data_IF_882039273317
#
_entry.id   IF_882039273317
#
_cell.length_a   1.000
_cell.length_b   1.000
_cell.length_c   1.000
_cell.angle_alpha   90.00
_cell.angle_beta   90.00
_cell.angle_gamma   90.00
#
_symmetry.space_group_name_H-M   'P 1'
#
loop_
_entity.id
_entity.type
_entity.pdbx_description
1 polymer ?
#
# COMPACT_ATOMS: atom_id res chain seq x y z
N UNK A 1 2.48 16.21 14.93
CA UNK A 1 1.22 16.01 13.88
C UNK A 1 1.47 15.04 12.96
N UNK A 2 0.81 13.76 12.69
CA UNK A 2 0.70 13.01 11.39
C UNK A 2 0.22 14.06 10.03
N UNK A 3 1.31 13.77 9.60
CA UNK A 3 1.24 14.82 8.18
C UNK A 3 -0.57 14.27 7.50
N UNK A 4 -0.88 15.02 7.05
CA UNK A 4 -2.69 14.62 5.76
C UNK A 4 -1.84 14.23 5.10
N UNK A 5 -2.59 13.61 4.57
CA UNK A 5 -2.52 13.24 2.77
C UNK A 5 -2.59 13.52 2.14
N UNK A 6 -1.72 14.00 0.85
CA UNK A 6 -2.00 14.35 -0.35
C UNK A 6 -2.44 13.46 -1.51
N UNK A 7 -1.69 12.70 -1.44
CA UNK A 7 -1.45 11.59 -3.00
C UNK A 7 -3.06 11.05 -2.34
N UNK A 8 -3.40 10.74 -1.84
CA UNK A 8 -4.91 10.10 -1.64
C UNK A 8 -6.15 10.51 -1.88
N UNK A 9 -6.14 12.05 -2.00
CA UNK A 9 -6.25 13.18 -2.66
C UNK A 9 -6.74 13.19 -3.73
N UNK A 10 -5.49 12.99 -4.48
CA UNK A 10 -5.26 13.54 -6.19
C UNK A 10 -6.33 12.46 -7.32
N UNK A 11 -6.71 13.68 -8.39
CA UNK A 11 -7.74 13.39 -9.44
C UNK A 11 -7.14 13.43 -10.51
N UNK A 12 -7.14 12.74 -11.67
CA UNK A 12 -8.42 11.36 -11.59
C UNK A 12 -7.67 10.19 -10.95
N UNK A 13 -8.26 9.04 -10.20
CA UNK A 13 -8.09 8.20 -9.39
C UNK A 13 -7.06 7.79 -11.10
N UNK A 14 -5.94 6.93 -9.90
CA UNK A 14 -5.26 6.11 -10.84
C UNK A 14 -5.83 5.32 -11.87
N UNK A 15 -5.12 5.37 -13.12
CA UNK A 15 -5.30 3.97 -14.46
C UNK A 15 -6.87 4.72 -14.85
N UNK A 16 -7.75 5.88 -14.82
CA UNK A 16 -8.95 6.67 -14.76
C UNK A 16 -8.53 7.87 -15.33
N UNK A 17 -9.58 8.18 -16.64
CA UNK A 17 -9.76 9.48 -17.11
C UNK A 17 -11.26 10.25 -16.15
N UNK A 18 -11.92 9.75 -16.14
CA UNK A 18 -13.08 10.21 -15.74
C UNK A 18 -13.58 10.14 -14.10
N UNK A 19 -12.61 9.45 -13.09
CA UNK A 19 -12.97 8.34 -12.31
C UNK A 19 -12.20 10.24 -11.29
N UNK A 20 -13.23 10.96 -10.95
CA UNK A 20 -13.20 12.19 -10.03
C UNK A 20 -13.09 11.98 -8.66
N UNK A 21 -12.17 12.45 -7.95
CA UNK A 21 -12.61 12.36 -6.23
C UNK A 21 -13.65 13.75 -5.99
N UNK A 22 -14.39 13.42 -4.95
CA UNK A 22 -14.83 14.52 -4.09
C UNK A 22 -14.08 15.46 -3.77
N UNK A 23 -13.70 16.61 -3.73
CA UNK A 23 -13.18 17.62 -3.45
C UNK A 23 -12.97 17.99 -1.64
N UNK A 24 -11.97 16.89 -1.11
CA UNK A 24 -11.82 17.32 0.39
C UNK A 24 -10.80 18.19 1.25
N UNK A 25 -10.92 19.34 1.51
CA UNK A 25 -10.46 20.21 2.02
C UNK A 25 -9.70 20.20 3.43
N UNK A 26 -8.64 20.33 3.80
CA UNK A 26 -7.49 19.90 5.03
C UNK A 26 -7.96 19.53 6.11
N UNK A 27 -9.30 20.74 6.63
CA UNK A 27 -9.73 20.81 7.65
C UNK A 27 -10.90 19.57 7.81
N UNK A 28 -10.80 19.20 6.84
CA UNK A 28 -12.43 18.33 6.69
C UNK A 28 -11.80 16.74 6.25
N UNK A 29 -10.64 16.77 6.11
CA UNK A 29 -10.07 15.38 6.26
C UNK A 29 -10.42 14.22 7.64
N UNK A 30 -10.32 14.51 8.33
CA UNK A 30 -10.50 13.81 9.66
C UNK A 30 -11.63 13.26 10.26
N UNK A 31 -11.97 12.24 10.31
CA UNK A 31 -13.33 11.70 10.53
C UNK A 31 -14.28 12.21 11.40
N UNK A 32 -13.56 12.92 12.27
CA UNK A 32 -13.94 13.53 13.40
C UNK A 32 -14.64 14.80 13.19
N UNK A 33 -14.22 15.32 12.58
CA UNK A 33 -14.85 16.51 11.39
C UNK A 33 -15.96 16.02 11.18
N UNK A 34 -17.22 16.88 11.82
CA UNK A 34 -18.72 16.05 11.07
C UNK A 34 -18.67 17.08 9.77
N UNK A 35 -19.08 16.49 9.06
CA UNK A 35 -19.44 16.74 7.71
C UNK A 35 -20.89 15.85 7.06
N UNK A 36 -22.06 15.71 7.35
CA UNK A 36 -23.39 15.33 6.81
C UNK A 36 -23.61 15.14 5.42
N UNK A 37 -22.94 16.09 4.63
CA UNK A 37 -22.89 16.23 3.22
C UNK A 37 -22.11 15.43 2.83
N UNK A 38 -21.14 15.16 3.17
CA UNK A 38 -20.20 14.12 2.34
C UNK A 38 -20.49 12.99 2.03
N UNK A 39 -20.18 13.22 0.80
CA UNK A 39 -21.20 11.67 -0.27
C UNK A 39 -20.12 11.23 -1.65
N UNK A 40 -18.78 10.69 -1.08
CA UNK A 40 -17.90 10.09 -1.75
C UNK A 40 -18.29 9.79 -3.13
N UNK A 41 -17.91 9.68 -4.17
CA UNK A 41 -18.01 9.27 -5.57
C UNK A 41 -17.65 7.57 -5.09
N UNK A 42 -18.60 6.85 -5.47
CA UNK A 42 -18.10 5.30 -5.11
C UNK A 42 -17.02 4.62 -6.34
N UNK A 43 -16.58 3.95 -6.06
CA UNK A 43 -15.40 3.64 -7.02
C UNK A 43 -14.69 2.74 -6.94
N UNK A 44 -15.25 1.45 -7.77
CA UNK A 44 -13.80 -0.18 -7.91
C UNK A 44 -13.85 -0.47 -8.72
N UNK A 45 -12.84 -0.80 -9.39
CA UNK A 45 -12.31 -1.28 -10.53
C UNK A 45 -12.86 -2.95 -10.98
N UNK A 46 -13.18 -2.82 -12.53
CA UNK A 46 -14.45 -4.19 -12.97
C UNK A 46 -13.31 -5.48 -12.56
N UNK A 47 -11.85 -5.14 -12.73
CA UNK A 47 -11.24 -6.39 -12.85
C UNK A 47 -11.44 -6.65 -10.89
N UNK A 48 -11.36 -5.75 -10.01
CA UNK A 48 -11.37 -5.63 -8.90
C UNK A 48 -13.27 -6.59 -8.49
N UNK A 49 -13.98 -6.27 -8.91
CA UNK A 49 -15.34 -6.42 -8.60
C UNK A 49 -15.07 -7.89 -9.20
N UNK A 50 -14.88 -8.02 -10.23
CA UNK A 50 -15.14 -9.72 -10.79
C UNK A 50 -14.39 -10.51 -9.66
N UNK A 51 -14.06 -10.25 -8.52
CA UNK A 51 -13.37 -10.88 -6.97
C UNK A 51 -12.70 -12.14 -7.77
N UNK A 52 -11.21 -11.49 -8.19
CA UNK A 52 -10.07 -12.91 -8.28
C UNK A 52 -9.71 -12.72 -7.05
N UNK A 53 -8.89 -14.42 -7.01
CA UNK A 53 -8.22 -14.55 -5.59
C UNK A 53 -7.70 -13.61 -4.55
N UNK A 54 -7.51 -12.82 -5.37
CA UNK A 54 -6.42 -11.43 -4.44
C UNK A 54 -7.05 -10.52 -4.07
N UNK A 55 -8.52 -10.85 -4.56
CA UNK A 55 -9.75 -9.42 -4.30
C UNK A 55 -10.45 -9.94 -3.40
N UNK A 56 -11.19 -9.21 -2.38
CA UNK A 56 -12.24 -9.53 -1.37
C UNK A 56 -13.44 -9.61 -2.08
N UNK A 57 -14.81 -9.97 -1.77
CA UNK A 57 -16.06 -9.90 -2.24
C UNK A 57 -16.17 -8.04 -2.05
N UNK A 58 -17.09 -7.91 -3.16
CA UNK A 58 -17.58 -6.26 -3.30
C UNK A 58 -18.86 -6.35 -2.29
N UNK A 59 -19.29 -7.33 -1.63
CA UNK A 59 -19.89 -6.90 -0.03
C UNK A 59 -19.10 -7.28 1.33
N UNK A 60 -18.52 -6.41 1.45
CA UNK A 60 -18.10 -5.62 2.84
C UNK A 60 -18.64 -6.82 4.07
N UNK A 61 -19.64 -6.57 3.93
CA UNK A 61 -20.52 -7.63 5.06
C UNK A 61 -20.10 -9.16 4.88
N UNK A 62 -19.19 -9.89 4.12
CA UNK A 62 -19.52 -11.20 4.15
C UNK A 62 -17.54 -11.00 5.04
N UNK A 63 -16.89 -9.69 4.96
CA UNK A 63 -15.82 -9.88 5.91
C UNK A 63 -15.94 -10.15 7.02
N UNK A 64 -15.47 -10.93 7.60
CA UNK A 64 -15.78 -11.73 9.03
C UNK A 64 -14.88 -11.13 9.98
N UNK A 65 -13.66 -10.68 10.09
CA UNK A 65 -12.99 -10.37 10.55
C UNK A 65 -12.17 -9.33 10.44
N UNK A 66 -12.14 -7.81 11.03
CA UNK A 66 -11.21 -6.54 10.51
C UNK A 66 -10.51 -6.24 11.73
N UNK A 67 -9.38 -5.89 11.86
CA UNK A 67 -8.38 -5.02 12.63
C UNK A 67 -7.65 -6.58 12.99
N UNK A 68 -7.52 -8.09 12.88
CA UNK A 68 -6.93 -8.95 12.91
C UNK A 68 -6.82 -9.90 11.96
N UNK A 69 -6.17 -11.35 11.82
CA UNK A 69 -5.94 -12.20 10.64
C UNK A 69 -7.46 -13.23 11.14
N UNK A 70 -7.63 -12.54 9.20
CA UNK A 70 -9.19 -13.44 8.85
C UNK A 70 -8.89 -14.21 7.89
N UNK A 71 -8.31 -15.75 8.56
CA UNK A 71 -8.33 -17.02 7.50
C UNK A 71 -6.93 -16.84 6.97
N UNK A 72 -6.95 -16.62 6.22
CA UNK A 72 -5.38 -16.07 5.73
C UNK A 72 -4.82 -14.87 5.36
N UNK A 73 -5.92 -13.78 5.44
CA UNK A 73 -5.81 -12.77 5.23
C UNK A 73 -4.85 -11.78 6.46
N UNK A 74 -4.32 -11.17 6.74
CA UNK A 74 -3.91 -10.28 7.27
C UNK A 74 -4.87 -9.04 7.41
N UNK A 75 -5.69 -8.61 8.26
CA UNK A 75 -6.32 -7.57 8.27
C UNK A 75 -6.02 -6.54 8.86
N UNK A 76 -4.77 -6.82 9.67
CA UNK A 76 -4.26 -5.36 10.64
C UNK A 76 -3.75 -4.40 10.27
N UNK A 77 -3.95 -3.39 10.80
CA UNK A 77 -3.21 -1.93 10.49
C UNK A 77 -2.14 -2.04 11.62
N UNK A 78 -0.64 -1.39 10.75
CA UNK A 78 0.47 -1.21 11.52
C UNK A 78 0.41 0.23 12.17
N UNK A 79 -0.55 1.11 12.27
CA UNK A 79 -0.77 2.18 12.66
C UNK A 79 -1.97 2.03 14.07
N UNK A 80 -2.36 1.06 14.22
CA UNK A 80 -2.97 0.48 15.15
C UNK A 80 -4.65 0.31 14.62
N UNK A 81 -5.40 0.21 15.11
CA UNK A 81 -6.94 -0.27 14.61
C UNK A 81 -7.71 0.81 13.93
N UNK A 82 -8.39 0.38 12.84
CA UNK A 82 -8.83 1.13 12.20
C UNK A 82 -10.73 1.13 12.27
N UNK A 83 -11.21 1.99 12.46
CA UNK A 83 -12.98 2.30 12.97
C UNK A 83 -13.63 1.64 11.16
N UNK A 84 -14.77 0.67 11.79
CA UNK A 84 -15.71 0.14 10.89
C UNK A 84 -16.67 1.02 11.14
N UNK A 85 -17.64 1.43 10.11
CA UNK A 85 -18.53 2.30 9.70
C UNK A 85 -19.45 1.10 9.66
N UNK A 86 -20.74 1.47 10.93
CA UNK A 86 -21.22 0.35 11.56
C UNK A 86 -22.37 -0.04 10.48
N UNK A 87 -23.08 0.73 10.23
CA UNK A 87 -24.31 0.32 8.53
C UNK A 87 -24.05 -0.30 7.32
N UNK A 88 -22.39 0.13 6.87
CA UNK A 88 -22.23 -0.31 5.65
C UNK A 88 -21.33 -1.37 5.96
N UNK A 89 -20.77 -1.71 6.98
CA UNK A 89 -19.70 -2.96 7.34
C UNK A 89 -18.55 -2.74 6.80
N UNK A 90 -17.91 -1.02 6.29
CA UNK A 90 -16.63 -1.02 5.69
C UNK A 90 -15.32 -0.15 6.77
N UNK A 91 -14.18 -0.93 6.21
CA UNK A 91 -13.49 -0.10 6.96
C UNK A 91 -13.23 1.70 6.78
N UNK A 92 -13.32 2.90 8.00
CA UNK A 92 -12.81 4.10 7.13
C UNK A 92 -11.21 4.19 7.38
N UNK A 93 -10.52 4.67 6.54
CA UNK A 93 -9.06 4.89 5.91
C UNK A 93 -8.89 5.99 7.41
N UNK A 94 -7.49 5.22 8.04
CA UNK A 94 -7.42 5.59 9.12
C UNK A 94 -6.35 6.95 9.40
N UNK A 95 -6.40 7.88 7.89
CA UNK A 95 -5.55 8.87 7.90
C UNK A 95 -6.72 10.25 7.32
N UNK A 96 -8.05 9.54 7.77
CA UNK A 96 -9.22 10.60 7.18
C UNK A 96 -9.95 10.30 5.57
N UNK A 97 -10.62 10.90 5.25
CA UNK A 97 -11.35 11.01 4.10
C UNK A 97 -10.20 11.64 2.81
N UNK A 98 -10.75 10.73 1.70
CA UNK A 98 -10.01 11.07 0.37
C UNK A 98 -10.97 11.50 -0.60
N UNK A 99 -12.03 11.59 -0.46
CA UNK A 99 -12.87 12.16 -1.69
C UNK A 99 -13.43 10.78 -2.26
N UNK A 100 -12.85 9.43 -1.93
CA UNK A 100 -13.71 8.67 -2.60
C UNK A 100 -14.13 7.43 -2.10
N UNK A 101 -15.28 6.46 -1.94
CA UNK A 101 -15.55 5.28 -1.82
C UNK A 101 -15.74 3.89 -2.20
N UNK A 102 -15.56 3.02 -1.79
CA UNK A 102 -15.18 1.48 -2.57
C UNK A 102 -13.52 1.43 -2.16
N UNK A 103 -13.57 0.64 -3.14
CA UNK A 103 -11.83 -0.30 -3.04
C UNK A 103 -10.79 0.44 -3.99
N UNK A 104 -11.34 0.83 -5.11
CA UNK A 104 -10.53 1.52 -6.52
C UNK A 104 -10.09 0.28 -7.08
N UNK A 105 -8.43 -0.09 -7.36
CA UNK A 105 -7.68 -0.72 -7.86
C UNK A 105 -7.21 -1.84 -6.54
N UNK A 106 -7.64 -1.86 -5.80
CA UNK A 106 -7.11 -2.00 -4.39
C UNK A 106 -8.07 -3.57 -4.01
N UNK A 107 -7.58 -4.70 -3.59
CA UNK A 107 -8.68 -6.06 -3.87
C UNK A 107 -9.39 -6.06 -2.04
N UNK A 108 -8.30 -5.41 -1.41
CA UNK A 108 -8.72 -5.42 0.11
C UNK A 108 -9.40 -4.80 0.89
N UNK A 109 -10.41 -4.96 1.56
CA UNK A 109 -10.86 -3.98 2.50
C UNK A 109 -10.36 -3.66 3.06
N UNK A 110 -10.16 -1.99 3.25
CA UNK A 110 -9.22 -1.83 4.48
C UNK A 110 -7.63 -1.67 4.06
N UNK A 111 -6.42 -2.44 5.03
CA UNK A 111 -4.83 -2.51 4.74
C UNK A 111 -4.70 -3.49 3.43
N UNK A 112 -4.52 -2.92 2.48
CA UNK A 112 -3.43 -4.09 1.39
C UNK A 112 -1.85 -3.61 1.42
N UNK A 113 -1.26 -5.09 2.45
CA UNK A 113 -0.21 -4.82 2.37
C UNK A 113 0.67 -5.29 1.37
N UNK A 114 2.26 -4.30 1.28
CA UNK A 114 2.97 -4.75 0.26
C UNK A 114 5.03 -4.74 1.12
N UNK A 115 5.36 -5.14 0.24
CA UNK A 115 6.85 -5.19 0.93
C UNK A 115 7.46 -4.49 0.23
N UNK A 116 8.94 -3.20 0.77
CA UNK A 116 9.83 -3.01 -0.10
C UNK A 116 11.45 -3.33 0.33
N UNK A 117 12.28 -3.85 -0.29
CA UNK A 117 13.17 -4.18 0.32
C UNK A 117 14.43 -2.93 -0.07
N UNK A 118 15.10 -2.38 0.71
CA UNK A 118 16.01 -1.52 0.81
C UNK A 118 17.20 -2.09 0.59
N UNK A 119 17.67 -2.27 -0.35
CA UNK A 119 19.31 -3.47 -0.57
C UNK A 119 20.62 -1.90 -0.76
N UNK A 120 21.03 -1.45 0.26
CA UNK A 120 22.32 -0.95 0.24
C UNK A 120 23.81 -1.46 0.40
N UNK A 121 24.56 -0.81 -0.19
CA UNK A 121 25.81 -0.84 -0.12
C UNK A 121 26.88 0.28 -0.37
N UNK A 122 28.00 0.71 0.46
CA UNK A 122 28.76 1.77 0.21
C UNK A 122 29.44 1.55 -0.62
N UNK A 123 29.23 2.69 -1.30
CA UNK A 123 30.27 2.96 -3.20
C UNK A 123 31.57 2.94 -2.55
N UNK A 124 32.77 2.69 -3.94
CA UNK A 124 33.81 2.63 -3.49
C UNK A 124 34.57 3.96 -3.60
N UNK A 125 33.71 5.04 -4.30
CA UNK A 125 34.06 6.65 -4.35
C UNK A 125 33.23 7.34 -3.42
N UNK A 126 34.17 8.60 -3.15
CA UNK A 126 34.12 9.43 -2.07
C UNK A 126 33.55 10.84 -3.19
N UNK A 127 32.53 11.05 -2.41
CA UNK A 127 31.88 12.43 -2.97
C UNK A 127 32.97 13.87 -2.08
N UNK A 128 32.99 14.60 -3.00
CA UNK A 128 33.84 15.89 -2.95
C UNK A 128 33.95 16.50 -1.37
N UNK A 129 32.87 16.44 -0.83
CA UNK A 129 33.16 16.83 0.67
C UNK A 129 32.90 15.45 1.71
N UNK A 130 33.35 14.72 1.31
CA UNK A 130 33.83 13.44 2.25
C UNK A 130 33.46 12.66 2.58
N UNK A 131 31.83 12.98 2.46
CA UNK A 131 30.70 12.19 2.81
C UNK A 131 30.80 10.70 2.45
N UNK A 132 30.89 9.28 2.59
CA UNK A 132 30.73 8.38 2.18
C UNK A 132 29.46 8.56 1.38
N UNK A 133 29.79 7.80 -0.17
CA UNK A 133 27.94 7.73 -0.62
C UNK A 133 27.22 6.27 -0.33
N UNK A 134 26.23 6.26 -0.46
CA UNK A 134 25.66 5.13 -0.23
C UNK A 134 24.55 4.70 -1.69
N UNK A 135 24.69 3.40 -1.95
CA UNK A 135 24.12 3.01 -3.44
C UNK A 135 23.32 2.39 -2.98
N UNK A 136 22.05 1.93 -3.60
CA UNK A 136 20.51 1.58 -3.19
C UNK A 136 20.31 0.68 -4.84
N UNK A 137 19.48 -0.50 -4.65
CA UNK A 137 19.06 -0.93 -5.80
C UNK A 137 17.69 -0.50 -5.90
N UNK A 138 17.59 -0.26 -7.77
CA UNK A 138 16.46 0.88 -7.64
C UNK A 138 16.36 -0.55 -8.74
N UNK A 139 14.47 -0.37 -9.37
CA UNK A 139 13.94 -0.89 -10.56
C UNK A 139 13.43 0.32 -11.34
N UNK A 140 13.28 0.55 -12.94
CA UNK A 140 12.68 1.00 -13.65
C UNK A 140 11.27 0.28 -13.75
N UNK A 141 9.73 0.46 -13.40
CA UNK A 141 8.68 0.65 -13.35
C UNK A 141 8.54 0.31 -14.91
N UNK A 142 7.71 -0.68 -15.37
CA UNK A 142 7.45 -0.96 -16.71
C UNK A 142 6.17 0.10 -17.17
N UNK A 143 5.31 0.63 -16.14
CA UNK A 143 4.17 1.41 -16.35
C UNK A 143 4.18 2.33 -16.41
N UNK A 144 5.12 3.31 -15.85
CA UNK A 144 5.67 4.45 -15.15
C UNK A 144 6.93 4.90 -15.83
N UNK A 145 7.85 4.17 -16.15
CA UNK A 145 9.38 4.31 -16.23
C UNK A 145 9.88 5.06 -15.29
N UNK A 146 8.68 5.09 -14.16
CA UNK A 146 9.77 5.78 -12.94
C UNK A 146 10.63 4.92 -12.09
N UNK A 147 12.02 5.31 -11.39
CA UNK A 147 12.29 4.51 -10.66
C UNK A 147 11.70 3.96 -9.32
N UNK A 148 12.16 3.11 -8.99
CA UNK A 148 11.07 2.67 -7.51
C UNK A 148 12.06 1.58 -6.87
N UNK A 149 11.49 1.26 -5.70
CA UNK A 149 12.41 -0.03 -4.97
C UNK A 149 11.58 -0.97 -5.80
N UNK A 150 11.93 -2.38 -5.67
CA UNK A 150 11.71 -3.45 -6.04
C UNK A 150 10.60 -4.08 -5.03
N UNK A 151 9.39 -3.40 -4.16
CA UNK A 151 8.39 -4.14 -3.72
C UNK A 151 7.50 -4.46 -4.42
N UNK A 152 6.69 -5.10 -3.69
CA UNK A 152 5.34 -5.94 -4.34
C UNK A 152 4.35 -6.35 -2.90
N UNK A 153 3.23 -6.43 -3.35
CA UNK A 153 2.00 -6.99 -2.86
C UNK A 153 2.26 -8.29 -1.53
N UNK A 154 1.82 -8.33 -0.74
CA UNK A 154 1.93 -9.49 0.03
C UNK A 154 0.80 -10.62 -0.21
N UNK A 155 0.77 -11.79 -0.73
CA UNK A 155 -0.44 -12.56 -0.32
C UNK A 155 -1.09 -12.58 0.40
N UNK A 156 -2.56 -13.54 -0.40
CA UNK A 156 -3.01 -14.79 0.74
C UNK A 156 -2.09 -15.54 1.58
N UNK A 157 -1.70 -15.62 3.01
CA UNK A 157 -1.00 -16.60 3.84
C UNK A 157 0.00 -15.92 3.58
N UNK A 158 0.85 -14.99 3.00
CA UNK A 158 2.36 -15.24 2.78
C UNK A 158 2.52 -14.21 4.32
N UNK A 159 3.76 -14.47 5.02
CA UNK A 159 4.22 -12.96 5.55
C UNK A 159 5.14 -12.06 5.18
N UNK A 160 4.98 -10.84 5.28
CA UNK A 160 5.37 -10.17 5.33
C UNK A 160 7.10 -10.02 4.41
N UNK A 161 7.98 -10.75 5.62
CA UNK A 161 9.39 -10.84 5.11
C UNK A 161 9.53 -12.09 4.50
N UNK A 162 8.69 -12.63 3.80
CA UNK A 162 8.95 -13.83 2.57
C UNK A 162 7.89 -12.87 1.15
N UNK A 163 7.35 -11.89 1.04
CA UNK A 163 6.49 -11.43 0.42
C UNK A 163 8.17 -10.38 -0.33
N UNK A 164 8.85 -9.77 0.29
CA UNK A 164 10.28 -8.49 0.44
C UNK A 164 11.38 -9.60 0.01
N UNK A 165 11.24 -10.56 0.30
CA UNK A 165 12.47 -11.58 -0.17
C UNK A 165 11.86 -12.15 -1.89
N UNK A 166 10.48 -12.50 -2.12
CA UNK A 166 10.37 -12.77 -2.83
C UNK A 166 10.49 -11.56 -4.09
N UNK A 167 9.76 -10.55 -4.02
CA UNK A 167 9.67 -9.09 -4.86
C UNK A 167 11.21 -8.78 -5.36
N UNK A 168 11.98 -8.87 -4.44
CA UNK A 168 13.12 -8.58 -4.43
C UNK A 168 14.02 -9.43 -5.24
N UNK A 169 13.80 -10.82 -5.56
CA UNK A 169 14.87 -11.91 -6.19
C UNK A 169 13.90 -11.52 -7.59
N UNK A 170 12.52 -11.89 -7.29
CA UNK A 170 12.00 -11.57 -8.93
C UNK A 170 12.04 -10.13 -9.47
N UNK A 171 12.05 -8.76 -9.10
CA UNK A 171 11.85 -7.73 -9.75
C UNK A 171 13.83 -7.30 -10.08
N UNK A 172 14.33 -7.79 -9.06
CA UNK A 172 15.78 -6.67 -9.10
C UNK A 172 17.14 -8.29 -9.32
N UNK A 173 16.55 -9.37 -8.78
CA UNK A 173 18.23 -10.41 -9.18
C UNK A 173 17.65 -11.23 -10.83
N UNK A 174 15.98 -11.10 -11.13
CA UNK A 174 15.76 -12.01 -12.23
C UNK A 174 15.38 -13.38 -12.17
N UNK A 175 15.06 -13.49 -10.86
CA UNK A 175 15.06 -14.77 -10.40
C UNK A 175 16.46 -15.72 -10.69
N UNK A 176 18.10 -15.24 -10.96
CA UNK A 176 19.01 -16.16 -11.01
C UNK A 176 19.39 -16.95 -9.87
N UNK A 177 19.31 -18.01 -9.90
CA UNK A 177 19.29 -19.35 -8.98
C UNK A 177 20.72 -18.96 -7.99
N UNK A 178 21.77 -18.55 -8.26
CA UNK A 178 23.02 -17.75 -7.78
C UNK A 178 22.76 -16.98 -6.80
N UNK A 179 21.85 -15.76 -7.48
CA UNK A 179 21.62 -14.44 -6.69
C UNK A 179 20.70 -14.69 -5.40
N UNK A 180 20.14 -15.77 -5.58
CA UNK A 180 18.96 -16.18 -4.84
C UNK A 180 19.62 -17.05 -3.75
N UNK A 181 20.78 -17.60 -3.35
CA UNK A 181 21.24 -18.04 -2.49
C UNK A 181 22.15 -17.10 -1.55
N UNK A 182 22.10 -15.93 -1.78
CA UNK A 182 22.87 -14.50 -1.52
C UNK A 182 21.69 -13.52 -0.57
N UNK A 183 20.60 -13.78 -1.02
CA UNK A 183 19.69 -13.21 -0.60
C UNK A 183 19.02 -13.54 1.20
N UNK A 184 19.47 -14.68 1.39
CA UNK A 184 19.25 -15.21 2.22
C UNK A 184 19.83 -14.63 3.49
N UNK A 185 21.56 -14.98 2.92
CA UNK A 185 22.49 -14.21 4.23
C UNK A 185 22.37 -12.79 4.41
N UNK A 186 22.05 -12.10 3.46
CA UNK A 186 21.65 -10.14 3.13
C UNK A 186 20.60 -10.12 3.93
N UNK A 187 19.61 -10.79 3.99
CA UNK A 187 18.35 -10.58 4.89
C UNK A 187 18.54 -11.35 6.17
N UNK A 188 19.24 -12.14 7.01
CA UNK A 188 19.38 -12.12 8.25
C UNK A 188 20.15 -11.05 8.94
N UNK A 189 20.76 -9.80 8.24
CA UNK A 189 20.85 -8.79 8.72
C UNK A 189 19.93 -7.75 8.36
N UNK A 190 18.91 -8.04 8.20
CA UNK A 190 17.89 -6.62 7.83
C UNK A 190 17.33 -6.05 8.65
N UNK A 191 17.02 -4.75 8.88
CA UNK A 191 16.36 -3.81 9.58
C UNK A 191 15.15 -3.23 9.42
N UNK A 192 13.92 -3.33 9.90
CA UNK A 192 12.86 -2.70 9.90
C UNK A 192 12.83 -1.39 9.46
N UNK A 193 12.92 -0.56 8.96
CA UNK A 193 12.93 1.03 8.83
C UNK A 193 11.71 1.95 9.04
N UNK A 194 10.53 1.36 8.38
CA UNK A 194 8.92 1.35 8.53
C UNK A 194 7.81 0.63 8.32
N UNK A 195 7.32 1.28 8.99
CA UNK A 195 5.60 0.13 9.25
C UNK A 195 4.53 0.92 9.08
N UNK A 196 3.49 1.21 8.05
CA UNK A 196 2.60 1.73 8.47
C UNK A 196 1.69 2.04 7.29
N UNK A 197 1.21 3.20 7.44
CA UNK A 197 0.08 3.48 6.16
C UNK A 197 0.90 4.83 5.50
N UNK A 198 1.15 3.92 3.67
CA UNK A 198 1.71 4.91 3.34
C UNK A 198 0.60 5.58 1.65
N UNK A 199 0.71 7.37 2.32
CA UNK A 199 0.09 8.53 1.43
C UNK A 199 0.09 7.90 -0.30
N UNK A 200 -0.60 6.77 -1.27
CA UNK A 200 -0.59 6.45 -1.87
C UNK A 200 -2.17 6.72 -2.70
N UNK A 201 -2.00 7.48 -3.82
CA UNK A 201 -2.89 7.59 -4.85
C UNK A 201 -3.81 6.84 -5.31
N UNK A 202 -3.83 5.47 -4.87
CA UNK A 202 -5.08 4.57 -4.59
C UNK A 202 -5.48 4.18 -3.57
N UNK A 203 -5.17 4.96 -2.54
CA UNK A 203 -5.87 4.68 -1.39
C UNK A 203 -7.06 5.19 -1.64
N UNK A 204 -8.55 4.83 -0.57
CA UNK A 204 -9.85 5.28 -0.82
C UNK A 204 -10.07 5.61 0.53
N UNK A 205 -11.11 5.73 0.88
CA UNK A 205 -12.29 5.73 2.17
C UNK A 205 -12.25 4.93 2.66
N UNK A 206 -12.02 3.22 2.20
CA UNK A 206 -12.02 2.13 2.31
C UNK A 206 -11.16 1.16 1.88
N UNK A 207 -10.02 1.35 1.44
CA UNK A 207 -8.91 0.44 1.44
C UNK A 207 -7.89 0.96 1.36
#
# INVERSE_FOLDING_TARGET
MTSIHVKARTSPYPGTTDISRTPVLDDKVPWTVNWSDYKPREYTEQFVLTKPVWADDSDAKKIKHYNEVDENIDRTSFIGKYEIDKETNRPKNPQGRTGLSGRGLLGRWGPNHAGDPIVTRWAKTEHNDKKKVLEIILINRRDSGELAIPGGMVNAGEHVSAAIKREFIQEAINSNADGAKHVDELFKTAVSIYKGYVDDPRNTDNA
#
